data_IF_999386700694
#
_entry.id   IF_999386700694
#
_cell.length_a   1.000
_cell.length_b   1.000
_cell.length_c   1.000
_cell.angle_alpha   90.00
_cell.angle_beta   90.00
_cell.angle_gamma   90.00
#
_symmetry.space_group_name_H-M   'P 1'
#
loop_
_entity.id
_entity.type
_entity.pdbx_description
1 polymer ?
#
# COMPACT_ATOMS: atom_id res chain seq x y z
N UNK A 1 -13.86 58.93 22.01
CA UNK A 1 -14.14 57.90 23.12
C UNK A 1 -12.91 58.36 24.06
N UNK A 2 -12.69 58.58 25.14
CA UNK A 2 -11.63 57.80 25.60
C UNK A 2 -11.74 56.29 25.97
N UNK A 3 -9.96 55.77 25.76
CA UNK A 3 -9.65 54.64 25.96
C UNK A 3 -9.46 54.41 27.66
N UNK A 4 -10.16 53.54 27.81
CA UNK A 4 -9.78 52.55 28.77
C UNK A 4 -8.72 51.98 29.31
N UNK A 5 -7.84 51.96 30.08
CA UNK A 5 -6.17 50.68 29.77
C UNK A 5 -5.10 52.03 29.72
N UNK A 6 -4.35 50.96 29.59
CA UNK A 6 -2.71 51.76 29.12
C UNK A 6 -2.62 52.06 27.69
N UNK A 7 -2.95 52.81 27.10
CA UNK A 7 -2.50 52.56 25.35
C UNK A 7 -1.22 52.87 25.36
N UNK A 8 -0.91 51.33 24.53
CA UNK A 8 0.43 51.16 23.82
C UNK A 8 0.82 51.87 22.31
N UNK A 9 1.65 52.44 22.21
CA UNK A 9 1.91 52.61 20.85
C UNK A 9 1.92 51.72 19.74
N UNK A 10 1.89 51.89 18.36
CA UNK A 10 1.99 50.67 17.68
C UNK A 10 3.70 50.53 17.21
N UNK A 11 4.66 49.33 17.34
CA UNK A 11 5.82 49.28 16.58
C UNK A 11 5.98 48.40 15.93
N UNK A 12 6.62 48.66 14.46
CA UNK A 12 7.07 47.58 13.34
C UNK A 12 8.30 46.18 14.16
N UNK A 13 7.78 45.31 14.08
CA UNK A 13 8.67 44.23 14.54
C UNK A 13 9.19 43.78 12.74
N UNK A 14 10.17 44.04 12.56
CA UNK A 14 10.97 44.34 11.18
C UNK A 14 11.82 42.68 11.36
N UNK A 15 11.44 41.69 10.46
CA UNK A 15 11.99 40.03 10.26
C UNK A 15 12.48 40.41 9.15
N UNK A 16 13.53 39.95 8.74
CA UNK A 16 14.47 39.45 7.56
C UNK A 16 14.53 37.86 7.08
N UNK A 17 13.80 37.55 6.09
CA UNK A 17 13.70 36.02 5.62
C UNK A 17 14.91 35.54 5.58
N UNK A 18 15.46 34.15 5.65
CA UNK A 18 16.77 33.11 5.70
C UNK A 18 17.66 33.82 6.92
N UNK A 19 17.11 34.71 7.69
CA UNK A 19 18.21 35.18 8.63
C UNK A 19 17.94 35.32 9.92
N UNK A 20 18.89 34.93 10.84
CA UNK A 20 18.69 34.98 12.62
C UNK A 20 18.22 36.36 12.88
N UNK A 21 17.33 36.24 13.72
CA UNK A 21 16.74 37.82 14.63
C UNK A 21 16.86 37.98 16.09
N UNK A 22 17.53 39.04 16.32
CA UNK A 22 18.37 39.21 17.12
C UNK A 22 18.11 40.51 17.71
N UNK A 23 17.87 41.12 19.05
CA UNK A 23 17.41 42.14 19.68
C UNK A 23 17.94 42.03 21.10
N UNK A 24 18.09 43.21 21.27
CA UNK A 24 18.48 43.44 22.66
C UNK A 24 18.40 44.90 23.56
N UNK A 25 17.96 44.99 24.51
CA UNK A 25 16.83 46.21 24.71
C UNK A 25 17.76 46.38 26.59
N UNK A 26 18.01 47.19 26.89
CA UNK A 26 17.87 47.87 28.51
C UNK A 26 16.80 48.11 29.45
N UNK A 27 16.69 47.58 30.14
CA UNK A 27 15.54 48.22 30.99
C UNK A 27 16.09 50.00 32.12
N UNK A 28 15.23 50.83 31.16
CA UNK A 28 15.54 52.02 32.11
C UNK A 28 14.66 52.80 33.10
N UNK A 29 15.01 53.26 34.02
CA UNK A 29 14.49 54.09 35.21
C UNK A 29 14.29 55.24 34.24
N UNK A 30 13.21 56.06 35.72
CA UNK A 30 12.81 57.52 34.63
C UNK A 30 13.94 58.65 34.42
N UNK A 31 14.60 58.33 35.13
CA UNK A 31 16.38 59.25 34.80
C UNK A 31 17.05 58.74 33.30
N UNK A 32 16.45 57.32 32.68
CA UNK A 32 17.11 56.95 31.71
C UNK A 32 18.13 56.31 31.98
N UNK A 33 18.27 55.84 33.45
CA UNK A 33 19.48 55.03 33.96
C UNK A 33 18.89 53.51 34.07
N UNK A 34 20.19 52.06 33.36
CA UNK A 34 19.57 51.64 33.64
C UNK A 34 19.63 50.22 35.29
N UNK A 35 18.42 50.10 35.24
CA UNK A 35 18.09 49.43 36.25
C UNK A 35 17.66 47.68 36.38
N UNK A 36 17.84 46.72 37.00
CA UNK A 36 17.68 45.44 36.79
C UNK A 36 16.30 45.05 36.38
N UNK A 37 15.96 44.40 35.68
CA UNK A 37 14.31 43.96 35.79
C UNK A 37 13.67 42.97 36.64
N UNK A 38 12.43 43.62 37.27
CA UNK A 38 11.99 42.85 38.29
C UNK A 38 11.86 41.30 38.00
N UNK A 39 11.82 40.20 38.70
CA UNK A 39 11.76 38.98 38.72
C UNK A 39 10.94 38.63 38.03
N UNK A 40 11.22 38.05 36.46
CA UNK A 40 9.72 37.71 36.06
C UNK A 40 10.30 36.77 34.78
N UNK A 41 9.28 36.74 34.01
CA UNK A 41 9.54 36.23 32.35
C UNK A 41 9.23 37.24 31.42
N UNK A 42 10.42 37.41 30.52
CA UNK A 42 10.30 38.81 29.44
C UNK A 42 9.88 37.87 28.07
N UNK A 43 8.73 38.15 27.09
CA UNK A 43 8.63 37.45 25.74
C UNK A 43 8.23 38.53 25.06
N UNK A 44 8.37 38.16 23.81
CA UNK A 44 7.70 38.03 22.41
C UNK A 44 6.56 37.15 22.27
N UNK A 45 5.64 38.11 22.42
CA UNK A 45 4.04 36.91 22.11
C UNK A 45 3.62 37.29 20.84
N UNK A 46 3.36 36.08 19.83
CA UNK A 46 2.81 36.63 18.63
C UNK A 46 1.95 35.83 18.13
N UNK A 47 0.94 36.25 17.43
CA UNK A 47 -0.59 36.10 16.97
C UNK A 47 -0.30 35.41 15.57
N UNK A 48 0.14 34.44 15.71
CA UNK A 48 0.75 33.36 14.57
C UNK A 48 -0.08 32.49 14.03
N UNK A 49 -1.98 32.96 14.88
CA UNK A 49 -2.93 32.23 14.03
C UNK A 49 -3.16 31.13 14.18
N UNK A 50 -4.94 30.45 13.98
CA UNK A 50 -4.97 29.39 14.29
C UNK A 50 -4.75 28.10 15.03
N UNK A 51 -5.15 28.38 16.53
CA UNK A 51 -4.80 27.34 17.57
C UNK A 51 -5.69 25.56 17.17
N UNK A 52 -5.16 24.87 16.81
CA UNK A 52 -5.26 23.68 16.77
C UNK A 52 -4.60 22.81 17.37
N UNK A 53 -5.50 21.44 17.83
CA UNK A 53 -4.75 20.31 17.92
C UNK A 53 -3.77 19.22 17.05
N UNK A 54 -2.67 18.84 17.60
CA UNK A 54 -2.25 17.75 17.28
C UNK A 54 -3.28 16.36 17.03
N UNK A 55 -2.43 15.85 15.50
CA UNK A 55 -4.01 15.39 14.64
C UNK A 55 -2.46 14.03 13.82
N UNK A 56 -2.75 12.88 14.00
CA UNK A 56 -1.92 12.19 13.59
C UNK A 56 -2.88 10.60 12.52
N UNK A 57 -2.53 10.20 11.52
CA UNK A 57 -3.22 9.18 11.39
C UNK A 57 -2.18 8.08 11.62
N UNK A 58 -2.35 6.62 12.24
CA UNK A 58 -2.37 5.44 12.65
C UNK A 58 -2.72 4.54 11.42
N UNK A 59 -1.99 3.90 10.73
CA UNK A 59 -1.75 2.46 9.51
C UNK A 59 -1.72 1.53 9.74
N UNK A 60 -2.07 0.54 10.17
CA UNK A 60 -2.10 -0.70 10.64
C UNK A 60 -2.01 -1.60 9.13
N UNK A 61 -1.26 -2.08 8.77
CA UNK A 61 -1.33 -2.42 7.13
C UNK A 61 -0.51 -3.99 7.57
N UNK A 62 -1.09 -5.68 6.40
CA UNK A 62 -0.23 -6.59 6.71
C UNK A 62 -0.25 -7.47 7.56
N UNK A 63 -1.42 -6.85 8.89
CA UNK A 63 -0.92 -7.62 9.72
C UNK A 63 -2.22 -8.83 10.30
N UNK A 64 -2.05 -9.87 10.99
CA UNK A 64 -3.52 -10.69 11.32
C UNK A 64 -3.13 -11.32 12.69
N UNK A 65 -2.73 -10.26 13.23
CA UNK A 65 -2.42 -10.81 14.97
C UNK A 65 -1.36 -10.07 15.97
N UNK A 66 -1.05 -10.67 16.87
CA UNK A 66 0.20 -9.94 17.74
C UNK A 66 -0.52 -8.91 18.41
N UNK A 67 0.43 -8.09 18.71
CA UNK A 67 0.69 -6.45 19.37
C UNK A 67 1.26 -5.58 18.86
N UNK A 68 1.00 -4.34 19.08
CA UNK A 68 2.01 -3.31 18.70
C UNK A 68 2.32 -2.28 19.36
N UNK A 69 3.37 -1.51 19.50
CA UNK A 69 2.77 -0.34 21.05
C UNK A 69 2.63 1.33 19.84
N UNK A 70 2.61 2.12 20.49
CA UNK A 70 2.69 3.93 19.97
C UNK A 70 3.73 4.51 20.72
N UNK A 71 4.79 4.92 20.64
CA UNK A 71 5.54 5.90 21.26
C UNK A 71 5.17 7.08 21.10
N UNK A 72 4.96 7.96 22.21
CA UNK A 72 4.77 9.90 21.89
C UNK A 72 5.64 10.01 23.17
N UNK A 73 6.77 11.05 22.89
CA UNK A 73 7.48 11.91 23.75
C UNK A 73 8.80 11.01 23.97
N UNK A 74 8.99 9.90 23.67
CA UNK A 74 10.29 8.65 23.53
C UNK A 74 9.38 8.17 24.86
N UNK A 75 8.36 7.95 24.93
CA UNK A 75 7.78 6.92 25.99
C UNK A 75 6.96 6.36 25.18
N UNK A 76 6.88 4.59 25.40
CA UNK A 76 5.96 3.87 24.46
C UNK A 76 4.78 3.39 25.46
N UNK A 77 3.76 2.80 24.68
CA UNK A 77 2.71 2.15 25.56
C UNK A 77 2.44 1.29 26.08
N UNK A 78 1.20 0.46 26.58
CA UNK A 78 1.50 -0.90 26.83
C UNK A 78 1.26 -1.50 25.42
N UNK A 79 1.12 -2.94 25.66
CA UNK A 79 0.62 -3.70 24.10
C UNK A 79 -0.48 -3.16 24.03
N UNK A 80 -0.62 -3.27 22.36
CA UNK A 80 -1.77 -2.95 21.93
C UNK A 80 -2.13 -4.04 20.66
N UNK A 81 -2.81 -4.27 21.07
CA UNK A 81 -3.54 -5.82 20.75
C UNK A 81 -4.37 -5.74 19.27
N UNK A 82 -3.45 -6.31 17.92
CA UNK A 82 -4.23 -6.68 16.91
C UNK A 82 -5.46 -6.50 17.02
N UNK A 83 -6.33 -5.56 16.77
CA UNK A 83 -7.74 -6.03 16.61
C UNK A 83 -8.48 -6.71 14.95
N UNK A 84 -8.65 -8.13 15.23
CA UNK A 84 -9.60 -8.81 14.57
C UNK A 84 -10.68 -8.53 14.48
N UNK A 85 -11.40 -7.93 13.90
CA UNK A 85 -12.77 -7.39 13.46
C UNK A 85 -13.36 -8.95 13.58
N UNK A 86 -12.71 -10.51 12.89
CA UNK A 86 -13.76 -11.70 13.22
C UNK A 86 -13.93 -11.95 14.77
N UNK A 87 -12.65 -12.02 15.31
CA UNK A 87 -12.85 -12.42 16.92
C UNK A 87 -13.92 -11.62 18.16
N UNK A 88 -13.20 -9.90 17.98
CA UNK A 88 -13.66 -9.18 18.38
C UNK A 88 -14.31 -7.96 18.16
N UNK A 89 -15.29 -7.67 17.24
CA UNK A 89 -16.11 -6.67 16.84
C UNK A 89 -16.22 -5.28 17.09
N UNK A 90 -15.46 -5.35 18.23
CA UNK A 90 -15.74 -3.56 19.34
C UNK A 90 -14.55 -3.25 20.13
N UNK A 91 -14.29 -1.95 20.34
CA UNK A 91 -13.93 -1.20 21.45
C UNK A 91 -12.24 -1.25 20.82
N UNK A 92 -11.97 -1.19 19.68
CA UNK A 92 -10.64 -0.62 18.93
C UNK A 92 -9.78 0.45 19.71
N UNK A 93 -11.15 1.69 19.54
CA UNK A 93 -10.93 3.24 19.81
C UNK A 93 -11.24 3.14 21.25
N UNK A 94 -11.31 2.20 22.11
CA UNK A 94 -11.16 2.41 23.87
C UNK A 94 -10.05 2.25 24.11
N UNK A 95 -9.29 0.79 23.52
CA UNK A 95 -8.15 0.34 23.97
C UNK A 95 -7.10 0.86 23.58
N UNK A 96 -7.00 1.60 22.47
CA UNK A 96 -5.67 2.59 21.52
C UNK A 96 -5.82 3.94 22.79
N UNK A 97 -7.18 4.59 23.13
CA UNK A 97 -7.49 5.71 23.89
C UNK A 97 -6.49 5.06 25.04
N UNK A 98 -6.81 4.45 25.79
CA UNK A 98 -6.36 3.87 27.18
C UNK A 98 -4.94 3.39 27.15
N UNK A 99 -4.18 2.68 26.07
CA UNK A 99 -2.91 2.63 26.14
C UNK A 99 -1.91 3.57 25.55
N UNK A 100 -2.54 4.85 24.77
CA UNK A 100 -2.06 6.39 24.56
C UNK A 100 -1.97 6.83 26.11
N UNK A 101 -3.08 6.80 26.75
CA UNK A 101 -3.33 7.50 27.98
C UNK A 101 -2.47 6.77 28.90
N UNK A 102 -2.39 5.69 28.96
CA UNK A 102 -1.12 4.88 30.15
C UNK A 102 0.08 5.84 29.65
N UNK A 103 0.49 5.98 28.76
CA UNK A 103 1.89 6.92 28.75
C UNK A 103 1.99 8.07 29.91
N UNK A 104 2.89 8.01 30.47
CA UNK A 104 3.17 8.92 31.42
C UNK A 104 3.05 10.71 30.59
N UNK A 105 4.04 10.57 29.90
CA UNK A 105 3.79 12.31 29.49
C UNK A 105 2.74 12.27 28.55
N UNK A 106 1.45 11.24 28.02
CA UNK A 106 0.32 11.85 27.36
C UNK A 106 -0.80 12.35 28.48
N UNK A 107 -0.71 11.14 29.92
CA UNK A 107 -1.65 11.13 30.78
C UNK A 107 -3.61 11.13 30.11
N UNK A 108 -4.10 10.57 30.97
CA UNK A 108 -5.82 10.69 31.14
C UNK A 108 -6.04 11.32 30.95
N UNK A 109 -7.17 11.92 29.63
CA UNK A 109 -8.32 12.60 29.32
C UNK A 109 -7.70 13.43 28.40
N UNK A 110 -6.12 13.04 28.08
CA UNK A 110 -5.16 13.97 26.86
C UNK A 110 -5.48 13.31 25.25
N UNK A 111 -6.18 12.46 24.68
CA UNK A 111 -6.52 11.50 23.05
C UNK A 111 -7.66 11.51 23.46
N UNK A 112 -8.39 11.76 22.07
CA UNK A 112 -8.95 11.52 21.48
C UNK A 112 -8.78 10.23 20.10
N UNK A 113 -8.97 9.43 20.11
CA UNK A 113 -9.17 8.35 18.63
C UNK A 113 -10.08 8.63 17.92
N UNK A 114 -10.21 8.93 16.68
CA UNK A 114 -11.17 8.64 15.94
C UNK A 114 -12.09 7.20 15.54
N UNK A 115 -13.38 7.01 14.79
CA UNK A 115 -13.35 6.02 14.66
C UNK A 115 -12.63 5.34 13.62
N UNK A 116 -12.33 4.31 14.08
CA UNK A 116 -11.39 2.92 12.94
C UNK A 116 -12.03 2.63 11.63
N UNK A 117 -11.41 3.27 10.35
CA UNK A 117 -11.57 2.62 9.32
C UNK A 117 -10.89 1.28 9.22
N UNK A 118 -11.49 -0.01 8.71
CA UNK A 118 -11.09 -0.94 8.33
C UNK A 118 -11.43 -1.64 7.17
N UNK A 119 -10.10 -1.71 6.25
CA UNK A 119 -10.02 -1.48 4.82
C UNK A 119 -9.69 -3.29 4.49
N UNK A 120 -10.40 -4.50 4.01
CA UNK A 120 -11.01 -5.75 3.84
C UNK A 120 -9.62 -5.65 2.48
N UNK A 121 -8.68 -6.35 3.29
CA UNK A 121 -7.36 -7.02 2.02
C UNK A 121 -7.37 -8.65 1.73
N UNK A 122 -7.07 -9.04 0.55
CA UNK A 122 -7.04 -10.54 0.21
C UNK A 122 -5.74 -10.17 -0.30
N UNK A 123 -5.12 -11.72 0.40
CA UNK A 123 -3.51 -11.50 -0.64
C UNK A 123 -3.54 -13.19 -0.78
N UNK A 124 -3.95 -13.10 -2.78
CA UNK A 124 -3.67 -14.29 -2.78
C UNK A 124 -1.93 -14.62 -3.42
N UNK A 125 -1.67 -16.15 -2.75
CA UNK A 125 -0.63 -16.63 -3.40
C UNK A 125 -1.05 -17.48 -4.88
N UNK A 126 -0.55 -17.36 -5.79
CA UNK A 126 -0.22 -18.16 -6.56
C UNK A 126 1.13 -19.07 -7.10
N UNK A 127 1.53 -19.92 -6.91
CA UNK A 127 2.48 -21.08 -7.33
C UNK A 127 2.40 -21.92 -8.30
N UNK A 128 3.06 -21.68 -9.70
CA UNK A 128 2.69 -22.02 -10.80
C UNK A 128 3.30 -23.33 -10.55
N UNK A 129 2.54 -24.75 -10.68
CA UNK A 129 2.69 -26.43 -11.15
C UNK A 129 4.16 -26.09 -11.72
N UNK A 130 4.87 -27.11 -11.68
CA UNK A 130 6.07 -27.40 -12.11
C UNK A 130 6.38 -26.75 -13.63
N UNK A 131 7.18 -26.33 -14.38
CA UNK A 131 7.29 -25.82 -15.68
C UNK A 131 6.84 -26.88 -16.50
N UNK A 132 5.22 -26.14 -17.32
CA UNK A 132 4.46 -27.42 -17.94
C UNK A 132 4.99 -27.48 -19.37
N UNK A 133 5.60 -29.05 -20.15
CA UNK A 133 5.75 -28.91 -21.43
C UNK A 133 4.14 -28.42 -22.16
N UNK A 134 4.25 -27.30 -23.44
CA UNK A 134 3.33 -27.44 -24.32
C UNK A 134 2.50 -28.97 -24.88
N UNK A 135 1.38 -29.21 -25.13
CA UNK A 135 0.79 -29.98 -25.25
C UNK A 135 -0.24 -29.55 -26.36
N UNK A 136 -0.18 -29.89 -27.74
CA UNK A 136 -0.86 -29.99 -28.59
C UNK A 136 -2.01 -30.87 -29.30
N UNK A 137 -3.27 -30.98 -29.34
CA UNK A 137 -4.09 -32.21 -29.55
C UNK A 137 -3.76 -31.84 -31.43
N UNK A 138 -3.75 -33.21 -32.20
CA UNK A 138 -3.51 -33.17 -33.43
C UNK A 138 -5.36 -34.54 -33.48
N UNK A 139 -6.23 -33.73 -34.28
CA UNK A 139 -7.48 -34.40 -34.48
C UNK A 139 -7.47 -34.84 -36.07
N UNK A 140 -7.95 -35.63 -36.17
CA UNK A 140 -8.62 -36.32 -37.43
C UNK A 140 -9.97 -36.38 -37.55
N UNK A 141 -10.30 -35.57 -38.72
CA UNK A 141 -12.08 -35.54 -38.47
C UNK A 141 -12.40 -35.93 -39.78
N UNK A 142 -14.16 -36.08 -40.18
CA UNK A 142 -14.62 -36.74 -41.17
C UNK A 142 -14.35 -38.20 -41.07
N UNK A 143 -14.19 -39.54 -40.54
CA UNK A 143 -13.90 -40.34 -40.26
C UNK A 143 -13.44 -41.12 -41.76
N UNK A 144 -11.92 -40.77 -41.58
CA UNK A 144 -11.22 -41.20 -42.37
C UNK A 144 -10.79 -43.00 -42.61
N UNK A 145 -10.58 -43.42 -43.05
CA UNK A 145 -10.39 -45.10 -42.76
C UNK A 145 -9.24 -45.57 -43.55
N UNK A 146 -8.71 -44.42 -44.31
CA UNK A 146 -6.72 -44.92 -44.46
C UNK A 146 -6.66 -43.79 -45.37
N UNK A 147 -5.20 -43.91 -46.28
CA UNK A 147 -4.87 -43.13 -46.86
C UNK A 147 -3.25 -42.32 -45.84
N UNK A 148 -2.88 -40.79 -46.15
CA UNK A 148 -2.07 -40.23 -45.13
C UNK A 148 -2.29 -38.56 -45.12
N UNK A 149 -1.59 -38.54 -43.77
CA UNK A 149 -1.74 -36.77 -43.35
C UNK A 149 -0.32 -36.50 -43.45
N UNK A 150 -0.02 -35.32 -43.39
CA UNK A 150 1.27 -34.65 -42.97
C UNK A 150 0.76 -33.20 -41.66
N UNK A 151 1.94 -33.02 -41.20
CA UNK A 151 1.97 -31.97 -39.98
C UNK A 151 3.02 -30.89 -40.32
N UNK A 152 2.83 -29.57 -40.39
CA UNK A 152 3.43 -28.53 -40.53
C UNK A 152 3.91 -28.24 -39.42
N UNK A 153 5.28 -27.77 -39.14
CA UNK A 153 5.31 -26.90 -37.62
C UNK A 153 6.83 -25.70 -38.18
N UNK A 154 5.96 -24.61 -37.66
CA UNK A 154 7.13 -23.46 -38.14
C UNK A 154 7.99 -23.55 -39.87
N UNK A 155 6.97 -23.49 -40.22
CA UNK A 155 7.31 -23.35 -42.23
C UNK A 155 7.82 -25.30 -42.24
N UNK A 156 8.14 -26.14 -41.71
CA UNK A 156 8.51 -27.41 -42.27
C UNK A 156 7.46 -28.34 -41.94
N UNK A 157 7.36 -29.34 -43.28
CA UNK A 157 6.12 -30.06 -43.31
C UNK A 157 7.20 -31.30 -43.17
N UNK A 158 6.07 -32.43 -42.28
CA UNK A 158 6.43 -33.61 -42.17
C UNK A 158 6.54 -34.76 -43.25
N UNK A 159 7.21 -35.52 -43.42
CA UNK A 159 6.99 -36.61 -44.67
C UNK A 159 5.39 -37.37 -44.24
N UNK A 160 4.66 -38.09 -45.49
CA UNK A 160 3.37 -38.75 -44.89
C UNK A 160 3.44 -39.71 -43.86
N UNK A 161 2.41 -39.30 -42.87
CA UNK A 161 1.71 -40.27 -41.94
C UNK A 161 1.01 -40.93 -41.96
N UNK A 162 0.88 -42.31 -42.50
CA UNK A 162 -0.06 -42.76 -42.52
C UNK A 162 -1.17 -42.80 -41.55
N UNK A 163 -2.47 -43.17 -42.13
CA UNK A 163 -3.59 -43.03 -41.07
C UNK A 163 -3.52 -44.05 -40.22
N UNK A 164 -3.82 -43.93 -39.24
CA UNK A 164 -3.79 -45.08 -37.79
C UNK A 164 -2.56 -45.22 -37.01
N UNK A 165 -1.74 -44.67 -37.95
CA UNK A 165 -0.09 -44.47 -37.11
C UNK A 165 0.20 -44.78 -35.56
N UNK A 166 1.09 -45.58 -35.34
CA UNK A 166 1.20 -45.77 -33.90
C UNK A 166 2.03 -44.38 -33.41
N UNK A 167 1.77 -43.71 -31.69
CA UNK A 167 2.61 -42.72 -31.38
C UNK A 167 4.32 -42.64 -31.96
N UNK A 168 4.65 -43.51 -32.36
CA UNK A 168 5.95 -43.55 -32.20
C UNK A 168 6.55 -43.07 -33.74
N UNK A 169 5.82 -43.43 -34.65
CA UNK A 169 5.62 -43.49 -35.94
C UNK A 169 5.05 -41.88 -36.15
N UNK A 170 4.64 -40.92 -35.39
CA UNK A 170 4.65 -40.10 -35.89
C UNK A 170 5.33 -38.95 -34.62
N UNK A 171 5.77 -39.33 -33.75
CA UNK A 171 6.86 -38.64 -33.38
C UNK A 171 8.26 -38.65 -34.44
N UNK A 172 8.55 -39.63 -34.94
CA UNK A 172 9.61 -40.06 -35.50
C UNK A 172 9.54 -38.70 -36.26
N UNK A 173 8.75 -38.84 -37.37
CA UNK A 173 8.07 -37.80 -38.28
C UNK A 173 8.34 -36.36 -37.81
N UNK A 174 7.84 -35.87 -36.92
CA UNK A 174 8.11 -34.65 -36.26
C UNK A 174 9.40 -34.52 -35.69
N UNK A 175 10.14 -35.27 -34.41
CA UNK A 175 11.21 -35.25 -34.59
C UNK A 175 12.49 -34.73 -35.92
N UNK A 176 11.83 -35.14 -37.55
CA UNK A 176 12.52 -35.11 -38.23
C UNK A 176 12.96 -33.72 -38.73
N UNK A 177 11.72 -32.96 -38.02
CA UNK A 177 11.67 -31.51 -38.69
C UNK A 177 13.01 -30.39 -38.05
N UNK A 178 13.67 -30.10 -38.82
CA UNK A 178 14.49 -29.54 -38.14
C UNK A 178 14.22 -28.02 -37.08
N UNK A 179 13.13 -27.69 -37.40
CA UNK A 179 12.75 -26.54 -36.75
C UNK A 179 11.98 -27.74 -35.16
N UNK A 180 11.53 -28.75 -34.72
CA UNK A 180 11.52 -29.66 -33.68
C UNK A 180 12.58 -29.94 -33.54
N UNK A 181 13.42 -31.04 -34.15
CA UNK A 181 14.51 -31.50 -33.32
C UNK A 181 14.49 -32.98 -32.97
N UNK A 182 15.63 -33.99 -32.73
CA UNK A 182 15.33 -35.17 -32.23
C UNK A 182 15.07 -35.18 -30.70
N UNK A 183 14.22 -35.40 -30.11
CA UNK A 183 14.50 -35.26 -28.48
C UNK A 183 13.52 -34.44 -28.03
N UNK A 184 12.82 -33.49 -28.90
CA UNK A 184 12.18 -32.12 -28.30
C UNK A 184 10.70 -32.69 -28.49
N UNK A 185 10.48 -33.57 -28.82
CA UNK A 185 8.58 -33.98 -28.76
C UNK A 185 8.28 -35.22 -28.62
N UNK A 186 7.55 -35.12 -27.32
CA UNK A 186 6.93 -36.59 -26.91
C UNK A 186 5.26 -37.15 -27.29
N UNK A 187 4.83 -38.36 -28.66
CA UNK A 187 3.70 -38.11 -28.98
C UNK A 187 3.03 -39.31 -27.96
N UNK A 188 1.42 -38.79 -27.30
CA UNK A 188 0.54 -39.93 -27.01
C UNK A 188 0.00 -40.10 -27.82
N UNK A 189 -0.30 -41.51 -28.41
CA UNK A 189 -1.88 -41.69 -29.06
C UNK A 189 -3.14 -42.06 -28.26
N UNK A 190 -3.82 -40.49 -28.26
CA UNK A 190 -5.13 -41.34 -27.70
C UNK A 190 -6.37 -42.29 -28.09
N UNK A 191 -6.61 -42.06 -29.23
CA UNK A 191 -7.57 -43.19 -29.90
C UNK A 191 -6.93 -43.11 -31.52
N UNK A 192 -7.50 -44.22 -32.32
CA UNK A 192 -7.47 -43.62 -34.07
C UNK A 192 -7.26 -42.46 -34.42
N UNK A 193 -8.04 -41.35 -33.94
CA UNK A 193 -7.90 -40.11 -34.36
C UNK A 193 -7.38 -38.99 -33.94
N UNK A 194 -6.89 -39.53 -32.31
CA UNK A 194 -6.59 -38.47 -31.76
C UNK A 194 -5.15 -38.79 -30.96
N UNK A 195 -3.90 -37.34 -31.73
CA UNK A 195 -2.86 -37.79 -30.83
C UNK A 195 -2.58 -36.29 -30.05
N UNK A 196 -1.65 -36.47 -29.04
CA UNK A 196 -1.22 -35.30 -28.54
C UNK A 196 0.35 -35.14 -28.46
N UNK A 197 1.14 -34.03 -28.64
CA UNK A 197 2.35 -33.91 -28.98
C UNK A 197 2.64 -33.10 -27.84
N UNK A 198 3.30 -33.59 -27.03
CA UNK A 198 4.23 -32.86 -25.75
C UNK A 198 5.54 -32.14 -26.27
N UNK A 199 5.64 -30.98 -26.12
CA UNK A 199 7.19 -30.18 -26.44
C UNK A 199 8.36 -30.61 -25.20
N UNK A 200 9.10 -31.10 -25.58
CA UNK A 200 9.76 -31.65 -24.79
C UNK A 200 11.35 -30.68 -24.82
N UNK A 201 12.56 -31.05 -24.20
CA UNK A 201 13.86 -31.34 -24.54
C UNK A 201 14.29 -29.53 -24.25
N UNK A 202 14.76 -29.45 -25.66
CA UNK A 202 14.83 -27.82 -25.87
C UNK A 202 13.73 -27.10 -25.96
N UNK A 203 12.46 -27.91 -26.37
CA UNK A 203 11.14 -27.21 -26.53
C UNK A 203 10.49 -27.05 -25.16
N UNK A 204 11.03 -27.49 -23.93
CA UNK A 204 10.34 -27.64 -23.15
C UNK A 204 9.85 -26.99 -22.35
N UNK A 205 8.88 -26.24 -21.53
CA UNK A 205 8.53 -24.92 -20.81
C UNK A 205 8.37 -23.46 -22.14
N UNK A 206 8.43 -24.13 -23.17
CA UNK A 206 8.18 -22.96 -23.78
C UNK A 206 6.98 -22.59 -24.68
N UNK A 207 5.96 -21.23 -24.95
CA UNK A 207 4.93 -21.19 -25.53
C UNK A 207 5.62 -21.21 -26.96
N UNK A 208 4.85 -22.72 -28.28
CA UNK A 208 5.29 -22.88 -29.25
C UNK A 208 4.53 -22.68 -30.57
N UNK A 209 4.47 -22.56 -31.89
CA UNK A 209 3.71 -22.10 -32.62
C UNK A 209 2.97 -23.56 -32.98
N UNK A 210 1.48 -23.20 -33.14
CA UNK A 210 0.27 -24.38 -33.08
C UNK A 210 0.76 -24.98 -34.32
N UNK A 211 0.94 -26.36 -34.35
CA UNK A 211 1.10 -27.16 -35.73
C UNK A 211 0.06 -26.79 -36.54
N UNK A 212 0.09 -26.97 -37.74
CA UNK A 212 -0.92 -27.13 -38.66
C UNK A 212 -1.29 -28.54 -39.30
N UNK A 213 -2.45 -28.77 -39.62
CA UNK A 213 -2.40 -30.21 -39.99
C UNK A 213 -2.84 -30.25 -41.53
N UNK A 214 -2.26 -30.66 -42.03
CA UNK A 214 -3.13 -31.10 -43.51
C UNK A 214 -3.34 -32.62 -43.86
N UNK A 215 -5.14 -32.78 -44.22
CA UNK A 215 -5.55 -33.84 -44.86
C UNK A 215 -4.93 -34.30 -46.31
N UNK A 216 -4.80 -33.26 -46.86
CA UNK A 216 -4.74 -33.65 -48.23
C UNK A 216 -3.95 -32.72 -49.07
N UNK A 217 -3.34 -33.15 -50.16
CA UNK A 217 -2.32 -32.19 -51.31
C UNK A 217 -2.65 -33.24 -52.66
N UNK A 218 -1.64 -32.69 -53.61
CA UNK A 218 -1.37 -32.85 -54.62
C UNK A 218 -0.59 -34.52 -54.55
N UNK A 219 -1.39 -35.65 -54.59
CA UNK A 219 -0.81 -37.25 -54.82
C UNK A 219 -0.69 -38.03 -53.70
N UNK A 220 -1.35 -37.07 -52.68
CA UNK A 220 -1.62 -37.86 -51.66
C UNK A 220 -2.72 -37.36 -50.49
N UNK A 221 -2.93 -38.17 -49.34
CA UNK A 221 -4.02 -37.49 -48.41
C UNK A 221 -4.88 -38.40 -47.54
N UNK A 222 -5.77 -38.36 -46.89
CA UNK A 222 -6.80 -39.22 -45.88
C UNK A 222 -7.72 -39.70 -47.34
N UNK A 223 -8.26 -41.18 -47.21
CA UNK A 223 -9.20 -41.62 -47.71
C UNK A 223 -10.35 -41.82 -46.61
N UNK A 224 -11.67 -42.50 -47.80
CA UNK A 224 -12.54 -42.80 -46.39
C UNK A 224 -13.72 -41.72 -46.14
N UNK A 225 -14.53 -41.56 -45.55
CA UNK A 225 -15.21 -40.86 -45.20
C UNK A 225 -16.04 -39.82 -45.72
N UNK A 226 -16.25 -38.86 -44.76
CA UNK A 226 -16.96 -37.22 -45.51
C UNK A 226 -15.93 -36.49 -44.87
N UNK A 227 -15.38 -35.70 -46.31
CA UNK A 227 -14.20 -34.67 -46.39
C UNK A 227 -13.34 -34.71 -45.24
N UNK A 228 -12.25 -35.60 -45.14
CA UNK A 228 -11.54 -36.35 -44.03
C UNK A 228 -10.58 -35.03 -44.01
N UNK A 229 -10.21 -34.79 -42.31
CA UNK A 229 -9.38 -33.54 -42.31
C UNK A 229 -8.04 -33.80 -41.25
N UNK A 230 -7.43 -32.69 -40.90
CA UNK A 230 -6.51 -32.84 -39.71
C UNK A 230 -7.31 -31.46 -39.16
N UNK A 231 -7.44 -31.39 -38.19
CA UNK A 231 -7.57 -29.89 -37.00
C UNK A 231 -6.23 -29.93 -35.41
N UNK A 232 -5.99 -28.75 -35.32
CA UNK A 232 -5.03 -28.94 -34.46
C UNK A 232 -5.32 -28.05 -33.27
N UNK A 233 -5.30 -27.90 -32.06
CA UNK A 233 -5.27 -27.01 -30.73
C UNK A 233 -4.28 -27.17 -29.59
N UNK A 234 -3.96 -26.06 -29.12
CA UNK A 234 -3.18 -26.61 -28.12
C UNK A 234 -4.46 -26.56 -26.54
N UNK A 235 -3.64 -27.50 -26.31
CA UNK A 235 -4.25 -27.90 -24.96
C UNK A 235 -4.03 -27.43 -23.30
N UNK A 236 -1.94 -27.07 -23.42
CA UNK A 236 -1.56 -26.69 -21.90
C UNK A 236 -1.10 -25.60 -22.97
N UNK A 237 -0.48 -24.40 -23.02
CA UNK A 237 0.70 -23.79 -23.25
C UNK A 237 1.71 -23.82 -22.40
N UNK A 238 3.53 -23.76 -23.35
CA UNK A 238 4.33 -23.98 -22.72
C UNK A 238 4.81 -22.96 -21.84
N UNK A 239 4.88 -22.97 -20.51
CA UNK A 239 5.43 -22.23 -19.16
C UNK A 239 5.97 -22.36 -18.42
N UNK A 240 7.53 -21.76 -18.71
CA UNK A 240 8.56 -22.28 -17.41
C UNK A 240 8.72 -21.36 -16.57
N UNK A 241 7.61 -19.95 -16.51
CA UNK A 241 7.64 -18.80 -15.69
C UNK A 241 6.68 -17.72 -16.19
N UNK A 242 5.57 -16.98 -14.98
CA UNK A 242 5.23 -16.09 -15.34
C UNK A 242 5.71 -14.88 -16.19
N UNK A 243 5.00 -15.01 -17.30
CA UNK A 243 5.15 -13.79 -18.26
C UNK A 243 3.73 -12.29 -18.15
N UNK A 244 4.31 -11.48 -18.97
CA UNK A 244 3.44 -10.59 -19.03
C UNK A 244 1.79 -10.79 -19.26
N UNK A 245 1.57 -11.70 -20.61
CA UNK A 245 0.27 -11.24 -21.00
C UNK A 245 -0.50 -12.69 -19.47
N UNK A 246 0.14 -13.19 -19.07
CA UNK A 246 -0.63 -14.35 -18.20
C UNK A 246 -1.02 -13.56 -17.06
N UNK A 247 -0.08 -12.34 -16.87
CA UNK A 247 -0.23 -11.73 -15.15
C UNK A 247 -1.50 -11.14 -15.96
N UNK A 248 -1.51 -10.54 -16.79
CA UNK A 248 -2.87 -9.34 -17.91
C UNK A 248 -3.71 -10.21 -17.72
N UNK A 249 -3.73 -11.64 -17.43
CA UNK A 249 -5.18 -12.24 -17.41
C UNK A 249 -5.41 -12.56 -16.74
N UNK A 250 -4.80 -13.28 -15.45
CA UNK A 250 -5.06 -13.47 -14.07
C UNK A 250 -5.33 -11.74 -13.51
N UNK A 251 -4.82 -11.25 -13.54
CA UNK A 251 -5.46 -9.78 -12.91
C UNK A 251 -6.51 -9.50 -13.74
N UNK A 252 -7.23 -9.56 -14.71
CA UNK A 252 -8.22 -9.01 -15.29
C UNK A 252 -9.61 -10.57 -14.54
N UNK A 253 -9.25 -11.52 -14.63
CA UNK A 253 -9.95 -12.48 -14.32
C UNK A 253 -10.33 -12.06 -12.93
N UNK A 254 -9.09 -12.16 -11.74
CA UNK A 254 -9.51 -11.64 -10.30
C UNK A 254 -10.36 -10.38 -9.97
N UNK A 255 -10.08 -9.52 -11.23
CA UNK A 255 -10.66 -8.33 -11.23
C UNK A 255 -12.05 -8.09 -11.11
N UNK A 256 -12.24 -9.30 -12.59
CA UNK A 256 -13.35 -9.27 -13.36
C UNK A 256 -14.64 -10.04 -11.47
N UNK A 257 -13.94 -10.92 -11.01
CA UNK A 257 -13.99 -11.47 -9.43
C UNK A 257 -14.85 -10.53 -8.65
N UNK A 258 -13.87 -9.58 -8.14
CA UNK A 258 -13.96 -8.63 -7.04
C UNK A 258 -14.91 -7.46 -7.60
N UNK A 259 -15.15 -7.62 -8.51
CA UNK A 259 -15.67 -6.53 -9.24
C UNK A 259 -17.71 -7.38 -9.31
N UNK A 260 -17.72 -8.22 -9.00
CA UNK A 260 -19.56 -8.87 -8.43
C UNK A 260 -19.47 -8.62 -7.11
N UNK A 261 -18.91 -8.08 -6.63
CA UNK A 261 -19.57 -8.24 -5.41
C UNK A 261 -20.08 -6.34 -5.09
N UNK A 262 -21.18 -6.68 -5.29
CA UNK A 262 -22.24 -5.19 -5.02
C UNK A 262 -21.91 -4.47 -3.70
N UNK A 263 -21.31 -5.21 -2.29
CA UNK A 263 -20.85 -4.68 -0.90
C UNK A 263 -19.17 -4.32 -0.98
N UNK A 264 -18.67 -4.19 -2.08
CA UNK A 264 -17.35 -3.71 -2.46
C UNK A 264 -17.49 -2.45 -3.20
N UNK A 265 -16.81 -1.12 -3.29
CA UNK A 265 -16.71 -0.09 -4.56
C UNK A 265 -15.78 -0.02 -5.18
N UNK A 266 -15.33 -1.97 -5.23
CA UNK A 266 -14.55 -2.03 -6.01
C UNK A 266 -13.11 -2.03 -5.45
N UNK A 267 -12.21 -2.46 -6.11
CA UNK A 267 -11.15 -2.87 -5.30
C UNK A 267 -9.69 -2.35 -6.19
N UNK A 268 -8.61 -1.77 -5.48
CA UNK A 268 -7.45 -1.73 -5.93
C UNK A 268 -6.62 -2.95 -5.93
N UNK A 269 -5.83 -3.70 -7.08
CA UNK A 269 -4.80 -5.00 -7.02
C UNK A 269 -3.70 -4.49 -7.47
N UNK A 270 -3.17 -4.69 -6.43
CA UNK A 270 -1.51 -4.70 -6.43
C UNK A 270 -0.92 -6.17 -7.01
N UNK A 271 -0.11 -6.26 -7.62
CA UNK A 271 0.21 -7.44 -8.24
C UNK A 271 2.05 -7.38 -8.07
N UNK A 272 2.10 -8.36 -7.34
CA UNK A 272 3.74 -8.50 -6.92
C UNK A 272 4.24 -10.01 -7.54
N UNK A 273 5.35 -10.13 -8.37
CA UNK A 273 6.12 -11.29 -9.09
C UNK A 273 6.91 -11.29 -7.44
N UNK A 274 6.84 -12.35 -6.44
CA UNK A 274 8.17 -12.35 -5.65
C UNK A 274 9.50 -13.44 -6.41
N UNK A 275 8.78 -14.32 -7.59
CA UNK A 275 9.94 -15.21 -7.91
C UNK A 275 8.92 -15.75 -9.10
N UNK A 276 10.09 -15.89 -10.37
CA UNK A 276 9.57 -16.29 -11.71
C UNK A 276 8.99 -17.48 -11.25
N UNK A 277 8.11 -17.91 -10.45
CA UNK A 277 6.93 -19.14 -10.49
C UNK A 277 5.89 -18.94 -9.40
N UNK A 278 6.39 -17.61 -8.32
CA UNK A 278 5.58 -17.41 -7.47
C UNK A 278 4.55 -15.76 -7.87
N UNK A 279 3.20 -15.63 -8.12
CA UNK A 279 2.56 -14.43 -8.24
C UNK A 279 2.21 -14.23 -6.48
N UNK A 280 1.85 -12.66 -6.22
CA UNK A 280 1.38 -12.06 -5.30
C UNK A 280 0.50 -11.14 -5.89
N UNK A 281 -0.59 -11.20 -5.23
CA UNK A 281 -1.98 -9.91 -5.82
C UNK A 281 -2.08 -10.02 -4.52
N UNK A 282 -2.14 -7.97 -3.93
CA UNK A 282 -2.85 -8.00 -3.23
C UNK A 282 -3.89 -7.03 -3.03
N UNK A 283 -5.24 -7.29 -3.32
CA UNK A 283 -6.42 -6.94 -3.42
C UNK A 283 -7.09 -6.11 -2.17
N UNK A 284 -6.90 -4.95 -2.65
CA UNK A 284 -7.55 -3.90 -1.27
C UNK A 284 -8.89 -3.23 -1.35
N UNK A 285 -9.39 -3.58 -0.57
CA UNK A 285 -11.15 -2.56 -1.15
C UNK A 285 -11.30 -1.22 -0.69
N UNK A 286 -11.83 -0.66 -2.09
CA UNK A 286 -11.74 0.83 -2.29
C UNK A 286 -12.72 1.51 -0.75
N UNK A 287 -13.46 0.59 -0.39
CA UNK A 287 -14.59 1.06 0.82
C UNK A 287 -13.80 0.68 1.98
N UNK A 288 -13.81 1.19 2.84
CA UNK A 288 -13.27 1.52 4.48
C UNK A 288 -15.10 1.02 5.35
N UNK A 289 -14.66 0.36 6.20
CA UNK A 289 -15.97 0.05 7.07
C UNK A 289 -15.84 0.49 8.68
N UNK A 290 -16.83 0.97 9.40
CA UNK A 290 -16.67 0.97 10.48
C UNK A 290 -16.69 -0.14 11.29
N UNK A 291 -16.23 -0.15 12.98
CA UNK A 291 -16.76 -1.30 13.42
C UNK A 291 -18.22 -2.17 13.03
N UNK A 292 -19.14 -1.35 13.15
CA UNK A 292 -20.61 -1.64 12.92
C UNK A 292 -20.80 -2.09 11.55
N UNK A 293 -20.57 -1.36 10.74
CA UNK A 293 -20.31 -2.26 8.94
C UNK A 293 -19.92 -3.52 8.84
N UNK A 294 -19.22 -3.69 9.90
CA UNK A 294 -18.01 -5.10 9.68
C UNK A 294 -19.16 -6.18 9.64
N UNK A 295 -20.36 -5.89 10.60
CA UNK A 295 -21.04 -7.43 10.61
C UNK A 295 -22.62 -7.91 9.76
N UNK A 296 -22.38 -6.58 8.90
CA UNK A 296 -23.04 -6.70 7.40
C UNK A 296 -22.29 -6.98 6.11
N UNK A 297 -20.98 -6.81 6.65
CA UNK A 297 -19.54 -7.73 5.41
C UNK A 297 -19.58 -9.01 5.59
N UNK A 298 -20.29 -9.49 4.38
CA UNK A 298 -20.16 -11.20 4.06
C UNK A 298 -19.34 -11.78 3.08
N UNK A 299 -18.75 -10.77 2.65
CA UNK A 299 -17.89 -11.19 1.69
C UNK A 299 -16.75 -12.22 1.96
N UNK A 300 -17.00 -13.40 1.75
CA UNK A 300 -15.77 -14.43 2.17
C UNK A 300 -15.17 -15.20 1.25
N UNK A 301 -14.29 -14.57 0.34
CA UNK A 301 -13.31 -15.31 -0.57
C UNK A 301 -12.41 -16.06 -0.13
N UNK A 302 -12.41 -17.32 -0.11
CA UNK A 302 -11.87 -18.68 -0.05
C UNK A 302 -10.82 -18.89 -1.19
N UNK A 303 -9.60 -19.61 -0.81
CA UNK A 303 -9.18 -19.97 -1.76
C UNK A 303 -9.99 -21.37 -2.68
N UNK A 304 -10.37 -21.53 -2.36
CA UNK A 304 -11.61 -22.72 -3.52
C UNK A 304 -12.27 -21.79 -4.60
N UNK A 305 -12.33 -20.47 -4.21
CA UNK A 305 -13.22 -19.26 -4.81
C UNK A 305 -12.93 -18.78 -5.87
N UNK A 306 -11.26 -18.70 -5.44
CA UNK A 306 -10.01 -18.34 -6.37
C UNK A 306 -9.98 -19.26 -7.32
N UNK A 307 -9.81 -20.31 -7.02
CA UNK A 307 -9.68 -21.50 -7.65
C UNK A 307 -10.51 -21.88 -8.84
N UNK A 308 -11.95 -21.75 -8.19
CA UNK A 308 -12.74 -22.08 -8.98
C UNK A 308 -12.73 -20.94 -10.41
N UNK A 309 -13.04 -19.76 -10.20
CA UNK A 309 -12.62 -18.40 -11.01
C UNK A 309 -11.49 -18.49 -11.87
N UNK A 310 -10.10 -18.71 -11.45
CA UNK A 310 -8.88 -18.94 -12.20
C UNK A 310 -9.29 -20.29 -13.64
N UNK A 311 -9.36 -21.48 -12.89
CA UNK A 311 -10.05 -22.47 -13.42
C UNK A 311 -11.36 -22.81 -14.68
N UNK A 312 -11.91 -21.35 -14.66
CA UNK A 312 -12.90 -21.14 -15.50
C UNK A 312 -12.37 -20.47 -16.70
N UNK A 313 -11.03 -19.80 -16.57
CA UNK A 313 -10.44 -19.50 -17.78
C UNK A 313 -9.39 -20.75 -18.48
N UNK A 314 -9.97 -21.63 -19.86
CA UNK A 314 -9.55 -22.75 -19.93
C UNK A 314 -8.08 -22.37 -20.69
N UNK A 315 -7.40 -21.11 -20.68
CA UNK A 315 -5.42 -20.49 -20.58
C UNK A 315 -5.05 -20.94 -19.15
N UNK A 316 -5.86 -20.90 -17.88
CA UNK A 316 -4.85 -20.93 -16.73
C UNK A 316 -5.37 -22.20 -16.30
N UNK A 317 -6.27 -23.16 -16.80
CA UNK A 317 -6.97 -24.50 -15.98
C UNK A 317 -5.66 -25.18 -15.65
N UNK A 318 -5.44 -26.01 -14.39
CA UNK A 318 -4.04 -26.64 -14.18
C UNK A 318 -3.07 -26.07 -14.16
N UNK A 319 -3.02 -24.68 -14.16
CA UNK A 319 -1.35 -24.06 -13.99
C UNK A 319 -0.68 -23.53 -12.76
N UNK A 320 -1.89 -23.72 -11.99
CA UNK A 320 -1.21 -23.61 -10.64
C UNK A 320 -1.38 -24.69 -9.32
N UNK A 321 -0.34 -25.19 -8.74
CA UNK A 321 -0.19 -25.91 -7.89
C UNK A 321 -0.89 -26.14 -6.23
N UNK A 322 -1.09 -24.50 -6.34
CA UNK A 322 -1.05 -23.69 -5.17
C UNK A 322 -1.78 -22.46 -4.74
N UNK A 323 -3.30 -22.38 -4.60
CA UNK A 323 -3.52 -21.14 -4.53
C UNK A 323 -4.07 -21.24 -2.79
N UNK A 324 -3.63 -19.65 -2.72
CA UNK A 324 -3.52 -19.85 -1.03
C UNK A 324 -4.36 -18.14 -0.91
N UNK A 325 -5.48 -18.10 -0.08
CA UNK A 325 -5.90 -16.54 -0.05
C UNK A 325 -5.89 -16.52 1.42
N UNK A 326 -5.09 -15.30 2.64
CA UNK A 326 -4.95 -15.00 3.17
C UNK A 326 -6.15 -13.77 2.99
N UNK A 327 -6.78 -13.45 4.12
CA UNK A 327 -7.98 -12.14 4.25
C UNK A 327 -7.26 -11.86 5.63
N UNK A 328 -7.46 -10.23 5.71
CA UNK A 328 -7.01 -9.55 7.06
C UNK A 328 -7.37 -8.14 6.40
N UNK A 329 -7.27 -7.31 8.33
CA UNK A 329 -7.82 -5.53 7.76
C UNK A 329 -7.04 -5.23 7.87
N UNK A 330 -6.70 -3.86 6.93
CA UNK A 330 -5.99 -2.71 7.14
C UNK A 330 -6.66 -1.86 8.40
N UNK A 331 -6.63 -1.28 9.21
CA UNK A 331 -6.71 -0.11 10.18
C UNK A 331 -6.03 1.05 9.88
N UNK A 332 -7.56 1.98 10.02
CA UNK A 332 -6.79 3.01 10.02
C UNK A 332 -7.41 4.19 10.67
N UNK A 333 -6.84 4.72 11.54
CA UNK A 333 -7.54 5.66 12.79
C UNK A 333 -6.74 6.97 13.13
N UNK A 334 -7.53 7.82 13.31
CA UNK A 334 -6.91 9.48 13.59
C UNK A 334 -6.65 9.51 15.59
N UNK A 335 -5.23 9.76 15.58
CA UNK A 335 -5.26 10.61 17.15
C UNK A 335 -5.24 12.18 16.86
N UNK A 336 -6.53 12.23 18.04
CA UNK A 336 -6.68 13.61 17.95
C UNK A 336 -5.84 14.38 19.83
N UNK A 337 -4.57 14.78 19.81
CA UNK A 337 -4.46 15.36 21.42
C UNK A 337 -5.21 16.46 21.89
N UNK A 338 -5.52 15.95 23.16
CA UNK A 338 -6.46 17.48 23.33
C UNK A 338 -6.11 17.66 24.64
N UNK A 339 -7.00 17.78 25.40
CA UNK A 339 -6.98 18.11 26.96
C UNK A 339 -5.94 19.25 27.11
N UNK A 340 -4.97 18.44 28.17
CA UNK A 340 -3.75 19.08 28.65
C UNK A 340 -2.78 19.35 27.47
N UNK A 341 -2.72 18.64 26.02
CA UNK A 341 -1.93 18.33 24.85
C UNK A 341 -3.15 19.39 23.64
N UNK A 342 -3.70 19.87 24.61
CA UNK A 342 -4.45 20.73 23.26
C UNK A 342 -3.71 21.96 22.52
N UNK A 343 -3.86 21.86 21.24
CA UNK A 343 -2.85 23.43 20.70
C UNK A 343 -1.82 23.19 20.96
N UNK A 344 -0.87 21.73 21.53
CA UNK A 344 0.18 22.26 21.66
C UNK A 344 1.25 21.04 20.17
N UNK A 345 2.77 21.43 20.54
CA UNK A 345 2.94 20.29 19.43
C UNK A 345 3.28 19.36 19.74
N UNK A 346 3.14 18.37 19.24
CA UNK A 346 3.58 16.90 19.26
C UNK A 346 3.74 15.99 18.46
N UNK A 347 5.21 15.14 19.03
CA UNK A 347 6.32 14.60 17.50
C UNK A 347 5.52 13.48 17.16
N UNK A 348 5.76 12.89 15.87
CA UNK A 348 5.50 12.01 15.10
C UNK A 348 5.29 10.86 15.90
N UNK A 349 4.16 9.85 16.21
CA UNK A 349 3.81 8.88 17.16
C UNK A 349 5.01 7.56 16.53
N UNK A 350 5.91 7.45 17.33
CA UNK A 350 6.54 6.15 16.84
C UNK A 350 6.57 4.47 17.09
N UNK A 351 5.79 3.82 16.24
CA UNK A 351 5.64 2.51 16.31
C UNK A 351 6.66 1.70 16.67
N UNK A 352 6.28 0.53 17.77
CA UNK A 352 6.53 -0.79 17.94
C UNK A 352 6.19 -1.48 17.63
N UNK A 353 6.44 -2.69 16.28
CA UNK A 353 5.75 -3.97 15.80
C UNK A 353 6.43 -4.78 15.87
N UNK A 354 7.24 -5.22 16.75
CA UNK A 354 8.37 -5.86 16.87
C UNK A 354 7.71 -7.54 17.31
N UNK A 355 6.45 -7.51 18.11
CA UNK A 355 5.31 -8.20 18.69
C UNK A 355 4.42 -8.36 17.22
N UNK A 356 4.17 -7.69 15.93
CA UNK A 356 2.86 -7.53 15.59
C UNK A 356 3.11 -8.49 13.93
N UNK A 357 2.22 -9.65 14.51
CA UNK A 357 2.20 -10.73 13.22
C UNK A 357 1.47 -10.57 12.07
N UNK A 358 1.80 -10.95 10.81
CA UNK A 358 0.96 -10.87 9.88
C UNK A 358 1.40 -12.02 8.74
N UNK A 359 0.85 -11.40 7.18
CA UNK A 359 1.07 -12.13 6.09
C UNK A 359 2.46 -11.80 5.94
N UNK A 360 2.95 -13.07 5.27
CA UNK A 360 4.19 -13.18 4.46
C UNK A 360 5.66 -11.61 4.94
N UNK A 361 5.08 -11.58 6.14
CA UNK A 361 6.37 -10.67 7.18
C UNK A 361 6.21 -9.12 6.58
N UNK A 362 5.28 -8.34 5.93
CA UNK A 362 4.66 -7.37 5.78
C UNK A 362 3.88 -6.43 6.61
N UNK A 363 4.05 -7.00 7.90
CA UNK A 363 3.22 -5.85 8.62
C UNK A 363 4.15 -4.87 9.52
N UNK A 364 3.33 -4.18 9.51
CA UNK A 364 3.76 -2.70 9.94
C UNK A 364 2.42 -1.71 10.02
N UNK A 365 3.43 -0.75 10.66
CA UNK A 365 2.48 0.46 11.33
C UNK A 365 2.96 1.78 10.94
N UNK A 366 2.39 2.54 10.22
CA UNK A 366 2.73 3.54 9.23
C UNK A 366 1.97 4.83 9.83
N UNK A 367 2.85 5.78 10.27
CA UNK A 367 2.26 7.29 10.92
C UNK A 367 2.26 8.45 10.31
N UNK A 368 1.42 8.74 10.13
CA UNK A 368 1.29 10.43 9.45
C UNK A 368 0.79 11.15 10.01
N UNK A 369 1.65 12.22 10.37
CA UNK A 369 1.34 13.84 10.99
C UNK A 369 0.25 14.56 10.26
N UNK A 370 -1.26 14.45 10.10
CA UNK A 370 -1.83 15.52 9.52
C UNK A 370 -1.34 16.90 9.90
N UNK A 371 -1.45 17.33 11.46
CA UNK A 371 -1.28 18.05 11.35
C UNK A 371 -0.42 18.30 13.04
N UNK A 372 0.89 18.74 13.56
CA UNK A 372 1.45 18.44 14.31
C UNK A 372 1.10 19.43 15.43
N UNK A 373 -0.07 20.11 16.16
CA UNK A 373 -0.80 21.04 16.52
C UNK A 373 0.13 22.42 17.01
N UNK A 374 -0.46 23.30 17.14
CA UNK A 374 0.08 24.53 16.94
C UNK A 374 -0.84 25.16 17.91
N UNK A 375 0.16 26.06 18.65
CA UNK A 375 -0.25 27.05 19.86
C UNK A 375 -1.17 28.41 19.22
N UNK A 376 -1.97 28.99 19.63
CA UNK A 376 -2.00 30.28 18.79
C UNK A 376 -1.22 31.29 19.05
N UNK A 377 -0.55 30.96 19.45
CA UNK A 377 0.63 32.11 20.06
C UNK A 377 2.04 31.59 19.89
N UNK A 378 2.91 32.45 19.66
CA UNK A 378 4.35 31.95 19.53
C UNK A 378 4.94 32.91 20.33
N UNK A 379 5.56 32.30 21.22
CA UNK A 379 6.09 32.74 22.18
C UNK A 379 7.85 32.60 21.89
N UNK A 380 8.59 34.26 21.85
CA UNK A 380 9.97 34.25 21.65
C UNK A 380 10.37 34.71 23.26
N UNK A 381 10.70 33.74 23.96
CA UNK A 381 11.73 34.69 24.89
C UNK A 381 12.78 35.33 24.75
N UNK A 382 12.97 36.40 25.93
CA UNK A 382 14.21 36.95 26.38
C UNK A 382 15.32 36.24 27.20
N UNK A 383 16.51 36.61 27.49
CA UNK A 383 17.63 36.20 28.26
C UNK A 383 17.36 37.67 29.17
N UNK A 384 17.37 37.28 30.17
CA UNK A 384 17.29 38.93 31.18
C UNK A 384 18.81 38.49 31.51
N UNK A 385 19.46 39.79 32.04
CA UNK A 385 21.20 39.31 32.98
C UNK A 385 21.06 41.15 33.16
N UNK A 386 20.55 41.14 34.52
CA UNK A 386 20.70 42.39 35.07
C UNK A 386 19.75 43.41 34.84
N UNK A 387 20.09 44.39 34.01
CA UNK A 387 19.14 45.43 33.13
C UNK A 387 19.05 44.71 31.98
N UNK A 388 19.72 43.93 31.19
CA UNK A 388 19.78 43.65 29.38
C UNK A 388 18.68 42.81 29.72
N UNK A 389 18.08 43.08 28.12
CA UNK A 389 17.31 41.26 27.82
C UNK A 389 17.59 41.21 26.47
N UNK A 390 18.05 40.48 25.96
CA UNK A 390 18.64 39.91 24.83
C UNK A 390 17.96 38.59 23.94
N UNK A 391 17.89 38.76 23.01
CA UNK A 391 16.94 37.43 22.22
C UNK A 391 17.88 37.04 21.15
N UNK A 392 17.56 35.86 20.64
CA UNK A 392 18.63 35.06 19.68
C UNK A 392 16.92 34.16 18.91
N UNK A 393 16.76 34.21 17.89
CA UNK A 393 15.78 33.33 16.67
C UNK A 393 16.14 32.87 15.86
N UNK A 394 16.38 31.57 15.38
CA UNK A 394 16.83 31.10 13.95
C UNK A 394 16.30 31.25 13.38
N UNK A 395 16.83 31.69 12.01
CA UNK A 395 16.73 31.63 10.46
C UNK A 395 14.83 30.96 10.56
N UNK A 396 15.03 29.69 10.86
CA UNK A 396 14.41 28.71 10.62
C UNK A 396 12.74 28.88 11.34
N UNK A 397 12.71 29.52 12.48
CA UNK A 397 11.71 30.19 13.32
C UNK A 397 11.26 31.06 12.97
N UNK A 398 12.52 32.42 12.28
CA UNK A 398 11.71 33.63 12.15
C UNK A 398 10.87 33.75 10.50
N UNK A 399 11.21 32.23 9.47
CA UNK A 399 11.05 32.35 8.62
C UNK A 399 9.35 31.94 8.27
N UNK A 400 8.41 31.68 9.98
CA UNK A 400 7.60 30.82 10.26
C UNK A 400 6.20 31.80 10.33
N UNK A 401 7.61 33.39 10.92
CA UNK A 401 6.27 34.59 10.90
C UNK A 401 5.84 34.77 9.80
N UNK A 402 4.40 35.29 9.66
CA UNK A 402 3.77 36.00 8.31
C UNK A 402 3.77 37.25 8.52
N UNK A 403 3.68 38.61 7.53
CA UNK A 403 3.72 39.60 7.58
C UNK A 403 2.27 39.92 7.94
N UNK A 404 2.27 41.42 8.96
CA UNK A 404 1.17 41.91 9.59
C UNK A 404 0.69 41.04 10.78
N UNK A 405 1.00 39.85 11.17
CA UNK A 405 0.98 38.96 12.73
C UNK A 405 1.21 40.06 13.32
N UNK A 406 0.11 40.18 14.49
CA UNK A 406 0.33 41.10 16.00
C UNK A 406 1.34 40.89 16.80
N UNK A 407 1.96 41.10 17.21
CA UNK A 407 2.64 40.99 18.62
C UNK A 407 2.69 41.56 19.49
N UNK A 408 2.65 41.14 20.69
CA UNK A 408 3.43 42.52 21.75
C UNK A 408 4.89 41.70 22.81
N UNK A 409 5.36 42.70 23.19
CA UNK A 409 6.10 42.14 24.31
C UNK A 409 5.53 42.19 25.64
N UNK A 410 5.31 40.91 26.37
CA UNK A 410 4.56 41.32 27.71
C UNK A 410 5.65 40.65 28.49
N UNK A 411 5.47 41.30 29.85
CA UNK A 411 6.56 40.97 31.14
C UNK A 411 5.11 40.09 32.26
N UNK A 412 5.62 38.65 32.33
CA UNK A 412 4.96 38.15 33.54
C UNK A 412 6.18 38.03 34.83
N UNK A 413 5.41 38.83 36.00
CA UNK A 413 6.10 38.60 37.09
C UNK A 413 5.84 37.25 37.69
N UNK A 414 7.26 36.95 38.69
CA UNK A 414 7.35 35.81 39.16
C UNK A 414 6.39 35.57 40.09
N UNK A 415 5.55 34.42 40.20
CA UNK A 415 4.77 33.65 40.81
C UNK A 415 3.35 33.90 40.10
N UNK A 416 3.04 34.62 38.41
CA UNK A 416 1.99 34.69 38.53
C UNK A 416 1.70 33.57 37.00
N UNK A 417 0.82 32.95 37.62
CA UNK A 417 0.21 31.29 36.17
C UNK A 417 0.08 32.08 34.98
N UNK A 418 -0.53 33.08 34.77
CA UNK A 418 -0.62 33.51 32.87
C UNK A 418 -1.01 34.98 33.04
N UNK A 419 -1.17 35.57 31.90
CA UNK A 419 -1.60 36.99 31.93
C UNK A 419 -1.20 37.95 32.02
N UNK A 420 -0.04 38.24 32.12
CA UNK A 420 1.31 39.61 32.44
C UNK A 420 1.21 40.77 31.74
N UNK A 421 1.77 41.94 31.83
CA UNK A 421 1.88 42.95 31.35
C UNK A 421 2.25 43.32 29.86
N UNK A 422 1.62 43.51 28.89
CA UNK A 422 1.89 44.35 27.72
C UNK A 422 2.99 45.53 27.60
N UNK A 423 3.82 45.39 27.42
CA UNK A 423 4.98 46.32 27.67
C UNK A 423 4.79 47.43 25.88
N UNK A 424 4.99 46.82 24.99
CA UNK A 424 4.70 47.36 23.73
C UNK A 424 3.90 46.18 22.65
N UNK A 425 3.49 46.66 21.72
CA UNK A 425 2.86 45.93 21.00
C UNK A 425 2.78 46.25 19.26
N UNK A 426 2.77 45.67 18.53
CA UNK A 426 2.52 45.86 17.19
C UNK A 426 2.22 45.23 16.06
N UNK A 427 2.73 45.07 14.95
CA UNK A 427 2.62 44.14 13.20
C UNK A 427 4.21 43.59 12.93
N UNK A 428 4.21 42.65 12.70
CA UNK A 428 5.30 42.03 11.79
C UNK A 428 5.09 42.83 10.58
N UNK A 429 6.84 43.36 10.21
CA UNK A 429 6.95 43.43 8.88
C UNK A 429 7.96 42.28 8.09
N UNK A 430 8.16 41.91 6.85
CA UNK A 430 8.93 41.20 6.54
C UNK A 430 9.41 41.65 5.48
N UNK A 431 10.96 41.38 5.67
CA UNK A 431 11.98 42.09 4.54
C UNK A 431 12.16 40.99 3.83
N UNK A 432 12.17 40.56 2.50
CA UNK A 432 12.84 39.73 1.62
C UNK A 432 14.14 39.86 0.83
#
# INVERSE_FOLDING_TARGET
>A
MSVVGVELEPDPLVLTRFRDFRFMFENLDENRLPTPFPPGKLYFELDTGGAHNAMQEVSVIAASGGTYKLGVFGEYSPDIDYYDATTNPYGMQGDITDALEAIPSVGAGNVKVGAGRLIPVWEITLTLNAAHNEIQEVKLYGNPTGGTFRLNYSGQTTADIPFGADAATVQSKLSALSTIGAGNAAVTKIDNYTYRVEFVGALAGTDVQQILGFGWGLGWGLTGGLFPGVRTSTITNGLAQLNEQLMNLINTTVNGLFNSFDSLLGVDIEFSVSQAKNAKLTVTSLKSYDEQGLITFGVNVTSNMIESVINSVAQLVGLFSTVHVDFYWNHVYQVEFVGALSDTYVPPIAPDTTALTGVNNEQRVEVSVIRPGKARMTIWPFTIDGAKATIKVESEQVDLIEPRTRWQLVFLPEGEPAGGDPVARGRVMVQE
#
